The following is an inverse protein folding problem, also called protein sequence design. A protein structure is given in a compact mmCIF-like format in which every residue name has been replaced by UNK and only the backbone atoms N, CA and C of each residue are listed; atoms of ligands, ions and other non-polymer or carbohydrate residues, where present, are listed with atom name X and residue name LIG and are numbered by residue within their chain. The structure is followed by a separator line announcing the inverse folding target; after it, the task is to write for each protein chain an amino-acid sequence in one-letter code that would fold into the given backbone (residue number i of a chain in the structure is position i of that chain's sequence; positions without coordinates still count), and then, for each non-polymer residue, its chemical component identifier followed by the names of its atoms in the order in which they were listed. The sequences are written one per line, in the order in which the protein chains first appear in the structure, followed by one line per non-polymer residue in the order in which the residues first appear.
data_IF_505794352943
#
_entry.id   IF_505794352943
#
_cell.length_a   1.000
_cell.length_b   1.000
_cell.length_c   1.000
_cell.angle_alpha   90.00
_cell.angle_beta   90.00
_cell.angle_gamma   90.00
#
_symmetry.space_group_name_H-M   'P 1'
#
loop_
_entity.id
_entity.type
_entity.pdbx_description
1 polymer ?
#
# COMPACT_ATOMS: atom_id res chain seq x y z
N UNK A 1 -4.03 8.03 3.53
CA UNK A 1 -4.05 9.28 4.11
C UNK A 1 -4.29 10.65 3.12
N UNK A 2 -5.46 11.12 3.42
CA UNK A 2 -5.78 12.67 3.19
C UNK A 2 -5.58 13.52 4.24
N UNK A 3 -5.19 14.76 3.87
CA UNK A 3 -5.81 16.24 5.00
C UNK A 3 -7.17 16.33 4.38
N UNK A 4 -8.25 16.52 5.64
CA UNK A 4 -9.66 16.51 5.15
C UNK A 4 -9.17 18.68 4.56
N UNK A 5 -10.82 18.22 3.15
CA UNK A 5 -10.17 19.78 2.81
C UNK A 5 -10.98 21.03 3.50
N UNK A 6 -11.96 20.64 4.61
CA UNK A 6 -12.03 21.99 5.02
C UNK A 6 -11.20 22.06 6.48
N UNK A 7 -10.43 21.08 6.71
CA UNK A 7 -9.52 21.27 8.43
C UNK A 7 -8.56 19.97 7.99
N UNK A 8 -6.77 20.78 7.23
CA UNK A 8 -6.02 20.15 7.01
C UNK A 8 -5.49 19.16 8.32
N UNK A 9 -5.63 19.48 9.30
CA UNK A 9 -5.21 19.20 10.50
C UNK A 9 -5.71 17.61 11.01
N UNK A 10 -6.88 17.51 10.30
CA UNK A 10 -7.76 15.70 10.55
C UNK A 10 -7.52 15.13 9.06
N UNK A 11 -6.58 13.82 9.35
CA UNK A 11 -6.04 12.96 8.66
C UNK A 11 -7.28 12.10 8.57
N UNK A 12 -7.62 12.00 6.92
CA UNK A 12 -8.57 11.09 7.10
C UNK A 12 -8.13 10.00 6.15
N UNK A 13 -8.81 8.88 6.83
CA UNK A 13 -8.56 7.18 5.92
C UNK A 13 -9.19 7.01 4.43
N UNK A 14 -8.60 7.23 3.82
CA UNK A 14 -9.13 6.96 2.31
C UNK A 14 -9.05 5.37 1.66
N UNK A 15 -7.90 4.58 1.69
CA UNK A 15 -8.07 3.11 1.83
C UNK A 15 -7.82 2.22 2.58
N UNK A 16 -6.67 2.50 3.42
CA UNK A 16 -6.78 1.96 4.25
C UNK A 16 -7.55 2.42 5.78
N UNK A 17 -8.33 1.29 6.46
CA UNK A 17 -8.76 1.36 7.33
C UNK A 17 -7.88 1.40 8.80
N UNK A 18 -7.03 0.60 8.69
CA UNK A 18 -5.73 0.71 9.62
C UNK A 18 -4.64 0.01 9.08
N UNK A 19 -3.44 0.19 10.18
CA UNK A 19 -2.30 -0.53 10.12
C UNK A 19 -1.93 -0.82 11.91
N UNK A 20 -1.27 -1.69 11.79
CA UNK A 20 -0.34 -2.34 12.69
C UNK A 20 1.14 -2.73 12.42
N UNK A 21 1.72 -2.05 12.97
CA UNK A 21 3.74 -2.26 12.84
C UNK A 21 3.84 -3.17 13.99
N UNK A 22 4.70 -4.22 13.46
CA UNK A 22 5.66 -5.16 14.30
C UNK A 22 7.15 -4.92 14.05
N UNK A 23 7.87 -4.49 15.10
CA UNK A 23 9.03 -3.34 15.26
C UNK A 23 10.13 -5.11 15.05
N UNK A 24 9.70 -6.04 15.74
CA UNK A 24 10.34 -7.14 15.92
C UNK A 24 10.65 -8.36 14.79
N UNK A 25 9.33 -8.27 14.10
CA UNK A 25 9.22 -8.99 12.85
C UNK A 25 9.66 -8.11 11.51
N UNK A 26 9.38 -6.85 11.65
CA UNK A 26 9.91 -5.65 10.58
C UNK A 26 8.73 -6.09 9.97
N UNK A 27 7.54 -6.04 10.07
CA UNK A 27 6.53 -6.41 9.29
C UNK A 27 5.26 -4.87 9.37
N UNK A 28 4.55 -4.52 8.59
CA UNK A 28 3.34 -3.80 8.96
C UNK A 28 1.87 -4.11 8.28
N UNK A 29 1.21 -4.45 8.63
CA UNK A 29 -0.43 -4.99 8.28
C UNK A 29 -1.10 -4.35 8.56
N UNK A 30 -1.59 -3.76 6.99
CA UNK A 30 -2.66 -2.84 6.45
C UNK A 30 -3.76 -3.60 6.60
N UNK A 31 -4.88 -3.03 6.91
CA UNK A 31 -5.98 -3.51 7.14
C UNK A 31 -7.12 -2.26 5.80
N UNK A 32 -7.13 -2.80 4.89
CA UNK A 32 -8.22 -2.26 3.57
C UNK A 32 -9.58 -1.67 4.19
N UNK A 33 -10.26 -0.45 3.64
CA UNK A 33 -11.67 -0.42 4.01
C UNK A 33 -12.51 -1.08 2.90
N UNK A 34 -13.77 -2.08 3.83
CA UNK A 34 -14.15 -3.15 3.23
C UNK A 34 -15.48 -2.75 2.21
N UNK A 35 -15.36 -0.98 2.08
CA UNK A 35 -16.48 -0.34 0.79
C UNK A 35 -15.40 -0.21 0.25
N UNK A 36 -14.45 0.27 -0.19
CA UNK A 36 -13.39 0.48 -1.15
C UNK A 36 -13.59 0.02 -2.50
N UNK A 37 -13.98 0.81 -3.38
CA UNK A 37 -14.34 0.51 -4.83
C UNK A 37 -13.87 1.07 -5.73
N UNK A 38 -13.07 0.72 -7.06
CA UNK A 38 -12.81 1.10 -8.35
C UNK A 38 -14.08 2.37 -8.56
N UNK A 39 -13.26 3.13 -9.48
CA UNK A 39 -14.64 4.23 -10.20
C UNK A 39 -15.55 3.24 -11.16
N UNK A 40 -14.80 1.86 -11.69
CA UNK A 40 -15.79 1.29 -12.42
C UNK A 40 -16.74 -0.09 -11.53
N UNK A 41 -16.75 0.37 -9.97
CA UNK A 41 -17.92 -0.03 -9.07
C UNK A 41 -16.70 -1.49 -8.79
N UNK A 42 -16.19 -1.96 -9.16
CA UNK A 42 -15.25 -3.18 -8.57
C UNK A 42 -14.69 -2.83 -7.16
N UNK A 43 -14.97 -3.93 -6.70
CA UNK A 43 -13.97 -3.99 -5.23
C UNK A 43 -12.34 -3.51 -5.26
N UNK A 44 -11.97 -3.01 -4.16
CA UNK A 44 -11.13 -2.88 -3.94
C UNK A 44 -10.02 -4.05 -3.17
N UNK A 45 -8.88 -4.67 -3.75
CA UNK A 45 -8.91 -6.04 -2.82
C UNK A 45 -7.34 -6.05 -2.04
N UNK A 46 -6.47 -6.90 -1.60
CA UNK A 46 -4.97 -6.60 -1.33
C UNK A 46 -4.78 -7.00 -2.48
N UNK A 47 -4.79 -8.03 -3.18
CA UNK A 47 -3.96 -8.04 -4.71
C UNK A 47 -3.49 -6.90 -5.36
N UNK A 48 -5.00 -5.94 -5.34
CA UNK A 48 -4.80 -5.03 -6.40
C UNK A 48 -3.34 -3.80 -5.78
N UNK A 49 -3.24 -3.73 -4.86
CA UNK A 49 -2.38 -3.44 -3.63
C UNK A 49 -0.72 -3.97 -4.41
N UNK A 50 -0.43 -5.17 -3.69
CA UNK A 50 0.45 -5.79 -4.10
C UNK A 50 0.62 -5.88 -5.78
N UNK A 51 0.28 -5.95 -6.15
CA UNK A 51 0.52 -5.17 -7.81
C UNK A 51 0.75 -4.39 -7.97
N UNK A 52 0.05 -3.21 -7.37
CA UNK A 52 0.44 -1.77 -7.98
C UNK A 52 2.23 -1.74 -7.23
N UNK A 53 2.41 -2.24 -6.26
CA UNK A 53 4.16 -2.30 -5.81
C UNK A 53 4.95 -3.01 -6.39
N UNK A 54 4.39 -4.04 -6.94
CA UNK A 54 5.24 -5.41 -7.49
C UNK A 54 5.56 -4.91 -9.01
N UNK A 55 4.45 -3.92 -9.83
CA UNK A 55 4.84 -3.54 -10.67
C UNK A 55 5.81 -2.09 -10.81
N UNK A 56 5.31 -1.15 -9.81
CA UNK A 56 6.37 0.15 -9.60
C UNK A 56 7.86 0.06 -9.42
N UNK A 57 8.27 -1.61 -8.37
CA UNK A 57 9.55 -1.91 -8.26
C UNK A 57 9.92 -2.04 -9.88
N UNK A 58 9.61 -3.29 -10.10
CA UNK A 58 9.62 -4.09 -11.34
C UNK A 58 9.95 -3.12 -12.77
N UNK A 59 9.32 -2.29 -12.96
CA UNK A 59 9.43 -1.47 -14.04
C UNK A 59 10.46 -0.43 -13.89
N UNK A 60 10.97 -0.08 -12.79
CA UNK A 60 11.91 0.69 -12.21
C UNK A 60 12.00 2.27 -13.17
N UNK A 61 11.22 2.76 -12.79
CA UNK A 61 11.53 4.14 -13.34
C UNK A 61 11.33 4.92 -12.00
N UNK A 62 12.18 6.18 -12.75
CA UNK A 62 11.61 7.19 -11.83
C UNK A 62 10.10 7.60 -11.19
N UNK A 63 9.86 7.97 -10.17
CA UNK A 63 10.52 7.97 -8.83
C UNK A 63 10.90 6.22 -7.90
N UNK A 64 10.86 5.27 -8.67
CA UNK A 64 10.93 3.98 -7.78
C UNK A 64 11.49 3.75 -6.62
N UNK A 65 13.25 5.19 -7.11
CA UNK A 65 14.15 4.92 -5.97
C UNK A 65 13.44 4.47 -4.90
N UNK A 66 12.71 5.80 -4.30
CA UNK A 66 12.45 5.78 -2.78
C UNK A 66 11.70 4.16 -2.41
N UNK A 67 11.17 3.39 -3.59
CA UNK A 67 11.21 2.32 -2.60
C UNK A 67 12.15 1.22 -2.77
N UNK A 68 13.55 1.21 -3.62
CA UNK A 68 14.58 0.64 -3.07
C UNK A 68 15.13 0.80 -2.23
N UNK A 69 14.91 2.35 -1.70
CA UNK A 69 15.60 2.52 -0.37
C UNK A 69 15.03 1.62 0.94
N UNK A 70 13.51 0.78 1.02
CA UNK A 70 13.77 -0.17 2.02
C UNK A 70 14.36 -1.70 1.51
N UNK A 71 15.45 -1.67 0.62
CA UNK A 71 15.84 -3.05 -0.26
C UNK A 71 15.04 -3.57 -1.42
N UNK A 72 13.68 -3.35 -1.63
CA UNK A 72 12.87 -3.43 -2.69
C UNK A 72 13.79 -3.68 -4.33
N UNK A 73 13.30 -4.95 -4.85
CA UNK A 73 14.36 -5.06 -6.06
C UNK A 73 13.47 -5.78 -6.86
N UNK A 74 13.69 -5.60 -8.12
CA UNK A 74 12.76 -6.29 -9.62
C UNK A 74 13.09 -7.91 -9.08
N UNK A 75 13.90 -8.30 -9.01
CA UNK A 75 14.31 -9.86 -8.10
C UNK A 75 13.37 -10.36 -6.66
N UNK A 76 13.60 -9.44 -5.82
CA UNK A 76 12.60 -9.61 -4.69
C UNK A 76 11.74 -9.24 -4.32
N UNK A 77 10.63 -8.54 -4.94
CA UNK A 77 9.73 -7.75 -4.48
C UNK A 77 8.49 -8.68 -4.41
N UNK A 78 8.37 -9.55 -5.49
CA UNK A 78 7.16 -10.26 -4.90
C UNK A 78 7.21 -11.24 -3.41
N UNK A 79 8.37 -11.33 -2.84
CA UNK A 79 8.73 -12.12 -1.52
C UNK A 79 7.98 -10.89 -0.71
N UNK A 80 8.33 -9.76 -0.64
CA UNK A 80 8.12 -8.58 0.57
C UNK A 80 6.56 -7.97 0.57
N UNK A 81 5.47 -8.53 0.00
CA UNK A 81 4.39 -8.63 -0.09
C UNK A 81 3.50 -9.70 -0.17
N UNK A 82 2.35 -9.69 0.96
CA UNK A 82 1.36 -10.68 0.96
C UNK A 82 0.42 -10.60 1.22
N UNK A 83 -0.59 -10.93 1.21
CA UNK A 83 -2.20 -11.08 1.78
C UNK A 83 -1.94 -11.98 2.78
N UNK A 84 -2.71 -10.95 4.02
CA UNK A 84 -3.09 -11.98 5.17
C UNK A 84 -4.61 -11.98 5.06
N UNK A 85 -5.02 -13.16 6.05
CA UNK A 85 -6.54 -13.10 6.20
C UNK A 85 -7.58 -12.26 6.69
#
# INVERSE_FOLDING_TARGET
MQPDRNNPEKIVPILAESWQADPAAKTLTIKLKPDAKFASGNPLRPEDVIFSYTRAVTLNKSPAFILNVLGWQPDNIASQLKKIG
#
